data_IF_826539746899
#
_entry.id   IF_826539746899
#
_cell.length_a   1.000
_cell.length_b   1.000
_cell.length_c   1.000
_cell.angle_alpha   90.00
_cell.angle_beta   90.00
_cell.angle_gamma   90.00
#
_symmetry.space_group_name_H-M   'P 1'
#
loop_
_entity.id
_entity.type
_entity.pdbx_description
1 polymer ?
#
# COMPACT_ATOMS: atom_id res chain seq x y z
N UNK A 1 -2.38 -23.53 17.44
CA UNK A 1 -1.97 -24.31 17.19
C UNK A 1 -0.90 -24.22 16.05
N UNK A 2 0.28 -24.14 16.26
CA UNK A 2 0.64 -24.15 15.39
C UNK A 2 2.34 -25.43 15.68
N UNK A 3 1.84 -26.48 15.20
CA UNK A 3 2.09 -27.84 15.70
C UNK A 3 2.96 -28.70 14.03
N UNK A 4 3.94 -28.84 14.63
CA UNK A 4 5.20 -29.59 13.96
C UNK A 4 5.43 -29.28 12.91
N UNK A 5 6.81 -28.71 12.28
CA UNK A 5 7.39 -29.15 10.67
C UNK A 5 7.20 -30.36 10.33
N UNK A 6 6.52 -29.95 8.91
CA UNK A 6 6.34 -31.17 7.73
C UNK A 6 7.16 -32.39 7.70
N UNK A 7 6.77 -33.59 8.32
CA UNK A 7 7.84 -34.56 8.21
C UNK A 7 8.16 -34.68 6.73
N UNK A 8 9.33 -34.34 6.67
CA UNK A 8 10.42 -34.40 5.51
C UNK A 8 10.84 -33.07 4.75
N UNK A 9 10.48 -31.65 5.25
CA UNK A 9 11.22 -30.29 5.01
C UNK A 9 12.39 -30.30 5.27
N UNK A 10 13.55 -30.04 4.42
CA UNK A 10 14.60 -29.72 4.64
C UNK A 10 15.13 -28.01 5.85
N UNK A 11 15.28 -28.11 6.88
CA UNK A 11 15.06 -27.43 7.73
C UNK A 11 15.59 -25.81 7.40
N UNK A 12 16.44 -25.63 6.32
CA UNK A 12 16.65 -24.60 5.62
C UNK A 12 15.37 -23.91 5.37
N UNK A 13 14.85 -24.93 4.04
CA UNK A 13 12.99 -24.57 3.65
C UNK A 13 12.30 -23.82 5.08
N UNK A 14 12.04 -24.26 6.19
CA UNK A 14 11.16 -23.98 7.26
C UNK A 14 11.62 -22.66 7.82
N UNK A 15 13.35 -23.00 7.77
CA UNK A 15 13.78 -21.43 8.00
C UNK A 15 13.39 -20.16 7.24
N UNK A 16 13.44 -20.64 5.64
CA UNK A 16 12.82 -19.67 5.35
C UNK A 16 11.52 -19.11 5.48
N UNK A 17 10.42 -20.18 5.21
CA UNK A 17 9.50 -20.08 5.84
C UNK A 17 9.12 -18.93 6.30
N UNK A 18 9.14 -19.40 7.97
CA UNK A 18 9.11 -18.84 9.14
C UNK A 18 9.90 -17.46 8.69
N UNK A 19 10.91 -16.64 7.94
CA UNK A 19 11.17 -15.63 7.58
C UNK A 19 9.97 -14.56 7.13
N UNK A 20 9.88 -15.35 5.91
CA UNK A 20 8.95 -15.11 5.05
C UNK A 20 7.86 -14.48 5.35
N UNK A 21 6.86 -15.56 6.65
CA UNK A 21 5.70 -15.21 7.38
C UNK A 21 6.40 -14.14 8.49
N UNK A 22 7.53 -13.91 9.55
CA UNK A 22 7.59 -12.58 9.83
C UNK A 22 7.49 -11.30 9.27
N UNK A 23 8.07 -11.93 7.93
CA UNK A 23 8.10 -10.31 7.02
C UNK A 23 6.44 -9.92 6.94
N UNK A 24 5.41 -10.90 6.31
CA UNK A 24 4.51 -10.98 5.98
C UNK A 24 3.49 -10.35 7.16
N UNK A 25 4.07 -10.60 8.62
CA UNK A 25 3.51 -10.59 9.48
C UNK A 25 3.71 -9.17 9.95
N UNK A 26 4.94 -8.45 9.92
CA UNK A 26 4.67 -7.29 10.01
C UNK A 26 4.78 -5.89 9.31
N UNK A 27 4.53 -6.69 7.82
CA UNK A 27 3.64 -5.77 6.67
C UNK A 27 2.16 -5.67 7.39
N UNK A 28 1.47 -6.80 7.32
CA UNK A 28 0.01 -6.78 8.17
C UNK A 28 0.02 -5.93 9.05
N UNK A 29 0.63 -5.79 10.30
CA UNK A 29 0.98 -5.22 11.44
C UNK A 29 0.59 -3.55 10.94
N UNK A 30 1.83 -3.68 10.24
CA UNK A 30 1.49 -2.18 9.92
C UNK A 30 0.68 -1.28 9.04
N UNK A 31 0.07 -2.07 8.02
CA UNK A 31 -0.94 -2.06 7.38
C UNK A 31 -2.45 -1.78 7.86
N UNK A 32 -2.32 -2.58 9.23
CA UNK A 32 -3.75 -2.32 10.31
C UNK A 32 -3.66 -1.20 10.97
N UNK A 33 -2.14 -0.88 11.57
CA UNK A 33 -1.65 0.80 12.05
C UNK A 33 -2.14 1.94 11.04
N UNK A 34 -2.08 1.81 9.68
CA UNK A 34 -2.58 2.53 8.83
C UNK A 34 -4.37 2.69 8.90
N UNK A 35 -4.59 1.51 8.34
CA UNK A 35 -6.40 1.60 8.18
C UNK A 35 -6.84 2.07 9.62
N UNK A 36 -6.37 1.72 11.16
CA UNK A 36 -6.85 1.98 11.94
C UNK A 36 -6.59 3.86 12.81
N UNK A 37 -5.66 4.80 12.09
CA UNK A 37 -5.37 6.18 12.00
C UNK A 37 -6.77 6.66 10.78
N UNK A 38 -6.72 5.79 9.44
CA UNK A 38 -7.82 6.07 8.32
C UNK A 38 -8.72 6.07 9.09
N UNK A 39 -9.16 5.22 9.30
CA UNK A 39 -10.61 4.97 9.97
C UNK A 39 -10.88 6.66 11.31
N UNK A 40 -10.32 6.54 11.92
CA UNK A 40 -10.35 7.01 13.33
C UNK A 40 -10.57 8.73 12.63
N UNK A 41 -9.39 9.40 11.76
CA UNK A 41 -9.38 10.34 11.16
C UNK A 41 -10.48 10.81 10.53
N UNK A 42 -11.13 9.84 9.68
CA UNK A 42 -12.47 9.62 8.77
C UNK A 42 -13.75 10.02 9.28
N UNK A 43 -13.86 9.24 10.78
CA UNK A 43 -15.15 9.49 11.30
C UNK A 43 -14.73 10.40 12.09
N UNK A 44 -13.55 11.39 12.56
CA UNK A 44 -13.86 12.77 13.04
C UNK A 44 -14.24 13.65 12.30
N UNK A 45 -13.72 13.51 10.44
CA UNK A 45 -14.04 14.30 9.98
C UNK A 45 -15.73 14.36 9.40
N UNK A 46 -16.14 12.91 9.47
CA UNK A 46 -17.77 12.62 9.48
C UNK A 46 -18.44 13.43 10.40
N UNK A 47 -17.64 13.79 11.75
CA UNK A 47 -18.19 14.31 12.67
C UNK A 47 -18.76 13.53 14.02
N UNK A 48 -17.90 12.23 13.80
CA UNK A 48 -18.39 11.22 14.85
C UNK A 48 -17.37 11.56 16.27
N UNK A 49 -17.59 11.49 17.54
CA UNK A 49 -16.87 11.84 18.54
C UNK A 49 -15.63 11.01 19.12
N UNK A 50 -15.02 11.42 19.47
CA UNK A 50 -14.17 10.87 20.04
C UNK A 50 -14.62 9.05 21.15
N UNK A 51 -15.29 9.63 21.76
CA UNK A 51 -15.96 8.71 22.73
C UNK A 51 -16.61 7.22 21.85
N UNK A 52 -17.35 7.61 20.51
CA UNK A 52 -17.89 6.62 19.88
C UNK A 52 -17.10 6.27 18.65
N UNK A 53 -15.65 6.49 18.54
CA UNK A 53 -14.69 6.21 17.87
C UNK A 53 -13.73 5.20 18.63
N UNK A 54 -13.40 5.70 20.08
CA UNK A 54 -12.86 4.40 20.84
C UNK A 54 -13.46 3.46 21.47
N UNK A 55 -14.86 3.52 21.33
CA UNK A 55 -15.64 2.74 21.98
C UNK A 55 -15.52 1.39 21.54
N UNK A 56 -15.53 0.87 20.19
CA UNK A 56 -14.70 0.01 19.33
C UNK A 56 -13.65 -0.74 19.64
N UNK A 57 -12.74 0.01 20.05
CA UNK A 57 -11.20 -0.31 20.52
C UNK A 57 -10.96 -0.46 22.15
N UNK A 58 -11.93 -0.44 22.64
CA UNK A 58 -12.12 -0.65 24.20
C UNK A 58 -11.75 0.63 25.10
N UNK A 59 -11.65 1.86 24.44
CA UNK A 59 -11.29 3.09 24.98
C UNK A 59 -12.23 3.46 25.65
N UNK A 60 -12.14 3.52 26.94
CA UNK A 60 -13.36 4.34 27.53
C UNK A 60 -12.96 6.14 27.80
N UNK A 61 -12.59 6.53 27.90
CA UNK A 61 -11.70 7.94 27.49
C UNK A 61 -11.70 8.64 26.26
N UNK A 62 -12.26 9.74 26.19
CA UNK A 62 -11.91 10.62 25.19
C UNK A 62 -10.68 10.88 24.75
N UNK A 63 -9.68 11.25 26.17
CA UNK A 63 -8.45 11.46 25.76
C UNK A 63 -7.14 10.45 25.53
N UNK A 64 -8.14 9.45 25.69
CA UNK A 64 -7.20 7.73 25.79
C UNK A 64 -7.72 7.29 23.62
N UNK A 65 -8.58 8.47 23.52
CA UNK A 65 -9.05 8.36 21.89
C UNK A 65 -7.88 9.32 21.32
N UNK A 66 -7.63 10.22 21.74
CA UNK A 66 -6.72 11.46 21.03
C UNK A 66 -5.43 10.88 21.37
N UNK A 67 -5.15 10.37 22.22
CA UNK A 67 -3.71 9.71 22.87
C UNK A 67 -3.31 8.71 21.81
N UNK A 68 -4.04 8.19 21.31
CA UNK A 68 -4.39 6.59 20.30
C UNK A 68 -3.69 7.13 18.91
N UNK A 69 -4.75 8.32 18.61
CA UNK A 69 -4.68 8.69 17.24
C UNK A 69 -3.13 9.39 16.82
N UNK A 70 -2.70 10.38 18.08
CA UNK A 70 -1.74 11.10 18.32
C UNK A 70 -0.11 9.86 18.49
N UNK A 71 -0.41 8.76 19.05
CA UNK A 71 0.41 7.38 18.63
C UNK A 71 0.67 7.03 17.54
N UNK A 72 -0.90 6.60 16.90
CA UNK A 72 -0.81 6.19 15.24
C UNK A 72 -0.10 7.38 14.56
N UNK A 73 -0.17 8.35 14.83
CA UNK A 73 0.62 9.39 13.98
C UNK A 73 1.89 9.24 13.96
N UNK A 74 2.43 9.24 15.32
CA UNK A 74 4.30 8.89 15.79
C UNK A 74 4.51 8.04 15.03
N UNK A 75 3.74 6.68 15.38
CA UNK A 75 3.83 5.40 15.03
C UNK A 75 4.19 5.20 13.51
N UNK A 76 3.50 5.81 12.52
CA UNK A 76 3.18 5.99 11.13
C UNK A 76 4.31 6.97 10.74
N UNK A 77 4.46 8.12 11.17
CA UNK A 77 5.41 9.20 10.67
C UNK A 77 6.76 8.40 10.87
N UNK A 78 7.15 8.19 12.32
CA UNK A 78 8.36 7.82 13.00
C UNK A 78 9.09 6.45 12.83
N UNK A 79 8.11 5.92 12.31
CA UNK A 79 8.55 4.09 12.98
C UNK A 79 8.71 3.18 14.33
N UNK A 80 7.93 4.53 15.03
CA UNK A 80 8.06 3.79 16.42
C UNK A 80 7.10 3.95 17.13
N UNK A 81 6.69 2.92 17.91
CA UNK A 81 5.44 2.68 18.79
C UNK A 81 5.47 3.67 19.88
N UNK A 82 6.06 3.73 20.47
CA UNK A 82 5.96 4.67 22.34
C UNK A 82 7.27 5.94 22.26
N UNK A 83 7.93 6.92 21.19
CA UNK A 83 8.22 7.47 21.55
C UNK A 83 8.31 8.55 20.96
N UNK A 84 7.57 10.17 22.14
CA UNK A 84 7.90 11.19 21.60
C UNK A 84 9.09 11.61 20.83
N UNK A 85 8.99 12.09 19.75
CA UNK A 85 10.15 12.20 19.05
C UNK A 85 10.17 14.26 18.58
N UNK A 86 11.29 14.83 18.98
CA UNK A 86 11.69 16.22 18.72
C UNK A 86 11.98 16.66 17.07
N UNK A 87 11.64 17.58 16.38
CA UNK A 87 12.16 17.92 14.85
C UNK A 87 13.59 17.72 14.98
N UNK A 88 14.53 17.79 15.35
CA UNK A 88 15.89 17.13 14.92
C UNK A 88 16.35 16.01 15.32
N UNK A 89 15.93 14.87 15.87
CA UNK A 89 16.06 13.85 15.88
C UNK A 89 14.94 13.25 14.67
N UNK A 90 14.18 13.59 14.14
CA UNK A 90 13.87 13.17 12.56
C UNK A 90 15.05 13.37 11.61
N UNK A 91 15.21 14.63 11.53
CA UNK A 91 15.90 14.85 10.69
C UNK A 91 17.52 13.81 10.33
N UNK A 92 17.55 13.45 11.94
CA UNK A 92 19.12 12.86 12.02
C UNK A 92 18.68 11.16 11.79
N UNK A 93 17.34 11.08 12.01
CA UNK A 93 16.95 9.45 11.79
C UNK A 93 16.82 9.23 9.84
N UNK A 94 16.19 10.21 9.49
CA UNK A 94 15.92 9.47 7.84
C UNK A 94 17.42 9.61 7.18
N UNK A 95 18.42 10.74 7.74
CA UNK A 95 19.86 10.23 7.20
C UNK A 95 20.51 8.94 7.64
N UNK A 96 19.68 8.27 8.32
CA UNK A 96 20.18 6.95 8.35
C UNK A 96 20.00 5.66 8.02
N UNK A 97 18.89 6.03 7.17
CA UNK A 97 17.82 4.34 6.74
C UNK A 97 18.97 4.47 5.40
N UNK A 98 19.81 3.59 4.86
CA UNK A 98 20.25 3.46 3.66
C UNK A 98 19.46 3.33 2.62
N UNK A 99 17.86 2.28 2.85
CA UNK A 99 17.54 2.53 1.41
C UNK A 99 16.34 4.08 1.20
N UNK A 100 16.30 4.76 2.23
CA UNK A 100 16.13 5.99 2.17
C UNK A 100 17.26 6.97 2.13
N UNK A 101 18.61 7.06 1.92
CA UNK A 101 19.46 7.63 1.08
C UNK A 101 19.70 7.04 -0.39
N UNK A 102 19.62 5.38 -0.60
CA UNK A 102 19.22 5.26 -1.74
C UNK A 102 18.34 5.69 -2.84
N UNK A 103 17.28 6.25 -1.86
CA UNK A 103 16.32 6.41 -2.92
C UNK A 103 16.35 8.08 -3.18
N UNK A 104 16.87 8.35 -2.27
CA UNK A 104 17.03 10.36 -2.32
C UNK A 104 18.29 10.60 -3.33
N UNK A 105 19.29 9.43 -3.39
CA UNK A 105 20.30 9.65 -4.33
C UNK A 105 20.19 9.16 -5.91
N UNK A 106 19.04 8.09 -5.46
CA UNK A 106 18.46 7.61 -6.79
C UNK A 106 16.91 8.30 -7.50
N UNK A 107 16.75 9.88 -6.91
CA UNK A 107 15.42 10.25 -6.90
C UNK A 107 14.84 10.26 -8.15
N UNK A 108 15.34 10.95 -9.32
CA UNK A 108 14.54 11.06 -10.49
C UNK A 108 14.48 9.78 -11.16
N UNK A 109 15.43 8.66 -11.19
CA UNK A 109 14.96 6.84 -11.73
C UNK A 109 13.68 6.48 -11.16
N UNK A 110 13.35 7.07 -9.52
CA UNK A 110 12.41 6.14 -8.90
C UNK A 110 11.09 6.92 -9.24
N UNK A 111 11.13 8.30 -9.18
CA UNK A 111 10.17 9.31 -9.88
C UNK A 111 9.62 8.97 -11.49
N UNK A 112 10.66 8.41 -12.35
CA UNK A 112 10.55 8.18 -13.67
C UNK A 112 9.67 7.11 -14.01
N UNK A 113 10.35 6.21 -12.93
CA UNK A 113 9.47 4.62 -12.82
C UNK A 113 7.97 4.58 -12.62
N UNK A 114 7.88 5.57 -11.19
CA UNK A 114 6.86 5.24 -10.32
C UNK A 114 5.40 6.24 -11.41
N UNK A 115 6.13 7.17 -12.14
CA UNK A 115 4.87 8.06 -13.09
C UNK A 115 4.74 7.51 -14.12
N UNK A 116 5.69 6.51 -15.17
CA UNK A 116 5.17 5.68 -15.89
C UNK A 116 4.58 4.76 -15.39
N UNK A 117 4.75 3.99 -14.01
CA UNK A 117 3.65 3.05 -13.77
C UNK A 117 2.12 3.41 -13.73
N UNK A 118 2.00 4.84 -12.63
CA UNK A 118 1.05 5.52 -12.70
C UNK A 118 0.17 5.79 -13.94
N UNK A 119 0.92 6.41 -15.02
CA UNK A 119 -0.14 6.57 -15.83
C UNK A 119 -0.73 5.35 -16.99
N UNK A 120 0.64 4.43 -16.92
CA UNK A 120 0.17 3.16 -17.79
C UNK A 120 -1.22 2.49 -16.90
N UNK A 121 -1.29 2.27 -15.20
CA UNK A 121 -2.22 1.76 -15.23
C UNK A 121 -3.66 2.44 -14.75
N UNK A 122 -3.55 3.84 -14.75
CA UNK A 122 -4.80 4.61 -14.92
C UNK A 122 -5.31 4.32 -16.54
N UNK A 123 -4.34 4.30 -17.33
CA UNK A 123 -4.76 3.94 -18.96
C UNK A 123 -5.89 2.56 -18.99
N UNK A 124 -4.94 1.70 -18.42
CA UNK A 124 -5.59 0.19 -18.51
C UNK A 124 -6.50 0.30 -17.78
N UNK A 125 -7.08 0.74 -16.80
CA UNK A 125 -7.75 0.66 -16.06
C UNK A 125 -9.36 1.23 -16.43
N UNK A 126 -8.95 2.68 -17.00
CA UNK A 126 -9.97 3.21 -17.69
C UNK A 126 -10.39 2.85 -18.69
N UNK A 127 -9.64 1.90 -19.93
CA UNK A 127 -9.87 1.19 -21.04
C UNK A 127 -11.06 -0.06 -20.12
N UNK A 128 -10.34 -1.02 -18.98
CA UNK A 128 -11.24 -2.25 -18.61
C UNK A 128 -12.28 -1.45 -17.80
N UNK A 129 -12.93 -0.89 -17.81
CA UNK A 129 -14.00 -0.28 -17.18
C UNK A 129 -14.76 0.55 -18.16
N UNK A 130 -14.27 0.75 -19.53
CA UNK A 130 -15.28 1.12 -20.68
C UNK A 130 -15.85 0.19 -21.41
N UNK A 131 -14.94 -0.95 -21.06
CA UNK A 131 -15.11 -2.54 -22.03
C UNK A 131 -16.64 -3.13 -21.32
N UNK A 132 -16.55 -2.72 -19.78
CA UNK A 132 -17.76 -3.73 -18.82
C UNK A 132 -19.15 -2.40 -19.59
N UNK A 133 -19.02 -1.13 -19.65
CA UNK A 133 -20.15 -0.43 -19.74
C UNK A 133 -20.94 -0.78 -20.91
N UNK A 134 -19.49 -1.00 -21.82
CA UNK A 134 -20.21 -1.90 -23.61
C UNK A 134 -20.55 -3.05 -23.66
N UNK A 135 -20.45 -4.20 -22.61
CA UNK A 135 -20.93 -5.33 -22.66
C UNK A 135 -22.18 -5.63 -22.12
N UNK A 136 -23.04 -4.29 -21.88
CA UNK A 136 -24.23 -4.70 -21.61
C UNK A 136 -25.47 -4.61 -22.56
N UNK A 137 -25.21 -5.79 -23.12
CA UNK A 137 -26.45 -6.25 -24.46
C UNK A 137 -27.70 -6.33 -24.02
N UNK A 138 -28.29 -4.78 -24.85
CA UNK A 138 -29.85 -5.02 -25.03
C UNK A 138 -30.91 -5.51 -24.09
N UNK A 139 -30.68 -6.00 -22.85
CA UNK A 139 -31.93 -6.29 -22.21
C UNK A 139 -31.99 -5.20 -21.42
N UNK A 140 -33.50 -4.67 -21.23
CA UNK A 140 -34.36 -3.86 -20.40
C UNK A 140 -34.03 -3.86 -18.87
N UNK A 141 -33.37 -2.49 -18.13
CA UNK A 141 -33.31 -3.17 -17.47
C UNK A 141 -34.65 -2.90 -15.92
N UNK A 142 -34.53 -4.22 -15.39
CA UNK A 142 -35.20 -4.26 -14.55
C UNK A 142 -35.10 -3.22 -13.36
N UNK A 143 -35.88 -2.93 -12.06
CA UNK A 143 -35.52 -2.26 -11.19
C UNK A 143 -34.99 -2.88 -10.26
N UNK A 144 -33.59 -2.63 -9.97
CA UNK A 144 -32.67 -2.81 -8.62
C UNK A 144 -31.61 -4.01 -8.73
N UNK A 145 -30.88 -3.69 -9.59
CA UNK A 145 -29.04 -4.23 -9.32
C UNK A 145 -28.78 -3.07 -9.27
N UNK A 146 -27.96 -2.46 -8.02
CA UNK A 146 -27.11 -1.69 -7.69
C UNK A 146 -26.10 -2.39 -8.04
N UNK A 147 -25.54 -1.69 -9.48
CA UNK A 147 -23.82 -2.09 -9.91
C UNK A 147 -23.00 -1.80 -8.77
N UNK A 148 -22.63 -2.93 -7.99
CA UNK A 148 -21.66 -2.39 -7.21
C UNK A 148 -20.18 -2.28 -8.14
N UNK A 149 -19.84 -0.96 -8.47
CA UNK A 149 -18.34 -1.03 -9.47
C UNK A 149 -17.72 -1.48 -7.99
N UNK A 150 -17.01 -2.78 -8.73
CA UNK A 150 -16.11 -2.98 -8.15
C UNK A 150 -15.08 -2.46 -8.42
N UNK A 151 -14.61 -1.86 -7.13
CA UNK A 151 -13.23 -1.12 -7.18
C UNK A 151 -12.06 -1.77 -7.50
N UNK A 152 -10.90 -1.81 -8.61
CA UNK A 152 -10.20 -2.93 -8.86
C UNK A 152 -9.11 -2.85 -7.64
N UNK A 153 -8.58 -3.58 -7.38
CA UNK A 153 -7.89 -3.37 -5.88
C UNK A 153 -6.48 -2.75 -5.84
N UNK A 154 -5.84 -2.81 -6.96
CA UNK A 154 -4.82 -1.56 -7.18
C UNK A 154 -5.08 -0.13 -7.29
N UNK A 155 -6.21 0.25 -7.60
CA UNK A 155 -6.45 1.83 -7.60
C UNK A 155 -5.93 2.67 -5.97
N UNK A 156 -6.54 1.84 -4.65
CA UNK A 156 -6.21 1.89 -2.94
C UNK A 156 -4.51 2.18 -3.34
N UNK A 157 -3.58 1.50 -4.46
CA UNK A 157 -1.78 1.53 -4.26
C UNK A 157 -1.50 2.73 -4.84
N UNK A 158 -2.35 2.60 -6.51
CA UNK A 158 -2.16 3.66 -7.11
C UNK A 158 -2.62 5.01 -6.65
N UNK A 159 -3.71 5.34 -5.68
CA UNK A 159 -4.00 6.53 -5.29
C UNK A 159 -2.93 6.80 -4.09
N UNK A 160 -2.15 5.85 -3.09
CA UNK A 160 -1.09 6.30 -2.37
C UNK A 160 0.04 6.97 -2.81
N UNK A 161 0.71 5.90 -3.74
CA UNK A 161 1.42 6.46 -4.65
C UNK A 161 1.68 7.45 -5.24
N UNK A 162 0.27 8.39 -6.05
CA UNK A 162 0.20 9.30 -6.48
C UNK A 162 0.51 10.27 -5.28
N UNK A 163 -0.58 10.30 -4.13
CA UNK A 163 -0.23 10.98 -3.26
C UNK A 163 1.15 11.52 -3.00
N UNK A 164 2.10 10.47 -2.71
CA UNK A 164 3.24 9.97 -1.90
C UNK A 164 4.48 10.74 -3.65
N UNK A 165 4.07 11.06 -4.33
CA UNK A 165 4.91 11.08 -5.37
C UNK A 165 4.34 12.63 -5.91
N UNK A 166 2.91 13.30 -5.44
CA UNK A 166 2.64 14.23 -5.92
C UNK A 166 3.15 15.79 -4.82
N UNK A 167 3.40 14.78 -3.55
CA UNK A 167 3.93 15.62 -2.16
C UNK A 167 5.44 15.61 -1.68
N UNK A 168 6.06 15.08 -3.16
CA UNK A 168 7.60 15.05 -3.19
C UNK A 168 7.95 13.88 -2.08
N UNK A 169 7.20 13.20 -1.28
CA UNK A 169 7.67 12.21 0.09
C UNK A 169 7.64 10.94 0.00
N UNK A 170 8.70 10.31 -1.70
CA UNK A 170 8.69 9.24 -1.59
C UNK A 170 9.73 8.32 -0.79
N UNK A 171 9.09 7.73 -0.04
CA UNK A 171 9.61 6.38 0.70
C UNK A 171 10.29 5.15 0.44
N UNK A 172 10.70 3.78 1.54
CA UNK A 172 10.45 2.79 0.97
C UNK A 172 9.23 2.06 1.15
N UNK A 173 7.97 2.83 2.01
CA UNK A 173 6.86 2.38 1.62
C UNK A 173 6.25 2.77 0.68
N UNK A 174 6.53 3.82 -0.06
CA UNK A 174 6.10 3.92 -1.77
C UNK A 174 6.49 2.96 -2.53
N UNK A 175 7.70 2.79 -2.40
CA UNK A 175 7.96 1.12 -3.17
C UNK A 175 7.73 0.18 -2.89
N UNK A 176 6.78 -0.24 -1.63
CA UNK A 176 6.45 -1.30 -1.22
C UNK A 176 4.91 -1.45 -2.09
N UNK A 177 4.08 -0.22 -1.83
CA UNK A 177 2.71 0.32 -2.23
C UNK A 177 2.91 -0.15 -3.81
N UNK A 178 3.85 0.24 -4.52
CA UNK A 178 4.10 0.42 -6.31
C UNK A 178 4.09 -1.25 -6.35
N UNK A 179 4.84 -1.60 -5.57
CA UNK A 179 4.72 -3.53 -5.61
C UNK A 179 3.82 -3.85 -5.70
N UNK A 180 2.54 -3.97 -4.58
CA UNK A 180 1.48 -4.65 -4.48
C UNK A 180 0.23 -3.94 -5.62
N UNK A 181 0.72 -2.68 -6.01
CA UNK A 181 -0.22 -2.29 -7.55
C UNK A 181 0.23 -3.25 -8.42
N UNK A 182 1.74 -3.68 -8.58
CA UNK A 182 1.98 -4.52 -9.83
C UNK A 182 1.55 -5.79 -9.75
N UNK A 183 1.45 -6.28 -8.20
CA UNK A 183 1.20 -7.62 -8.43
C UNK A 183 -0.27 -8.02 -8.67
N UNK A 184 -1.33 -7.11 -8.35
CA UNK A 184 -2.33 -6.71 -8.83
C UNK A 184 -2.99 -6.88 -10.03
N UNK A 185 -2.05 -5.20 -10.65
CA UNK A 185 -2.24 -5.69 -12.42
C UNK A 185 -1.77 -6.56 -13.40
N UNK A 186 -0.99 -7.45 -12.39
CA UNK A 186 -0.12 -8.31 -13.54
C UNK A 186 -1.29 -9.52 -13.22
N UNK A 187 -2.10 -9.74 -12.65
CA UNK A 187 -3.24 -10.69 -12.57
C UNK A 187 -4.50 -10.14 -12.88
N UNK A 188 -4.89 -8.80 -13.71
CA UNK A 188 -5.68 -8.55 -14.25
C UNK A 188 -5.85 -8.56 -15.15
N UNK A 189 -7.12 -9.26 -15.68
CA UNK A 189 -7.33 -10.06 -17.42
C UNK A 189 -7.17 -8.77 -18.32
N UNK A 190 -7.27 -7.06 -17.75
CA UNK A 190 -7.34 -6.08 -18.99
C UNK A 190 -6.04 -6.18 -19.06
N UNK A 191 -4.91 -6.33 -18.47
CA UNK A 191 -3.90 -6.01 -18.75
C UNK A 191 -3.23 -7.63 -19.09
N UNK A 192 -3.25 -9.05 -18.71
CA UNK A 192 -3.17 -9.96 -19.43
C UNK A 192 -3.36 -10.01 -20.90
N UNK A 193 -4.52 -9.67 -21.51
CA UNK A 193 -5.06 -9.20 -22.67
C UNK A 193 -4.18 -8.60 -23.71
N UNK A 194 -3.25 -7.54 -23.01
CA UNK A 194 -2.59 -6.64 -23.66
C UNK A 194 -1.30 -6.93 -24.63
N UNK A 195 -0.79 -6.57 -25.84
CA UNK A 195 0.17 -7.27 -26.45
C UNK A 195 1.37 -7.00 -25.39
N UNK A 196 2.23 -7.89 -25.62
CA UNK A 196 3.20 -7.93 -24.60
C UNK A 196 4.59 -6.53 -24.72
N UNK A 197 4.49 -6.19 -26.09
CA UNK A 197 5.03 -4.84 -25.92
C UNK A 197 4.79 -3.58 -25.58
N UNK A 198 2.98 -3.69 -25.03
CA UNK A 198 2.34 -2.51 -24.33
C UNK A 198 3.11 -2.01 -22.98
N UNK A 199 2.90 -0.82 -22.78
CA UNK A 199 4.07 -0.39 -21.98
C UNK A 199 4.13 -0.01 -20.91
N UNK A 200 2.88 -0.68 -20.44
CA UNK A 200 1.92 -1.45 -18.84
C UNK A 200 3.45 -2.06 -18.60
N UNK A 201 3.29 -3.56 -19.40
CA UNK A 201 4.57 -4.14 -19.00
C UNK A 201 6.10 -3.88 -19.05
N UNK A 202 6.19 -2.54 -20.14
CA UNK A 202 7.80 -2.09 -19.47
C UNK A 202 7.93 -1.36 -18.34
N UNK A 203 6.75 -0.67 -17.79
CA UNK A 203 6.48 -0.05 -16.61
C UNK A 203 7.59 -1.26 -15.60
N UNK A 204 6.17 -2.17 -15.82
CA UNK A 204 6.18 -3.32 -14.07
C UNK A 204 7.58 -3.79 -13.89
N UNK A 205 8.56 -4.38 -15.53
CA UNK A 205 9.55 -4.25 -15.79
C UNK A 205 10.46 -4.06 -14.92
N UNK A 206 10.19 -2.23 -15.56
CA UNK A 206 11.60 -1.57 -15.05
C UNK A 206 11.40 -0.98 -13.15
N UNK A 207 9.70 -1.15 -12.70
CA UNK A 207 9.44 -1.09 -11.31
C UNK A 207 10.11 -2.34 -10.52
N UNK A 208 10.47 -3.63 -11.10
CA UNK A 208 10.74 -4.73 -10.42
C UNK A 208 12.34 -4.77 -10.53
N UNK A 209 12.97 -4.04 -11.63
CA UNK A 209 13.97 -3.66 -11.32
C UNK A 209 15.04 -2.84 -10.38
N UNK A 210 13.55 -1.61 -10.23
CA UNK A 210 14.25 -0.57 -9.15
C UNK A 210 14.50 -1.22 -7.82
N UNK A 211 12.98 -2.18 -7.46
CA UNK A 211 12.57 -2.72 -6.44
C UNK A 211 13.88 -3.46 -5.89
N UNK A 212 14.96 -4.34 -7.24
CA UNK A 212 15.75 -5.59 -6.55
C UNK A 212 17.16 -4.44 -6.31
N UNK A 213 16.98 -3.37 -7.12
CA UNK A 213 18.36 -2.36 -6.33
C UNK A 213 18.20 -1.93 -5.51
N UNK A 214 17.09 -1.66 -4.92
CA UNK A 214 16.86 -1.06 -3.18
C UNK A 214 16.92 -1.95 -2.38
N UNK A 215 16.28 -3.63 -3.21
CA UNK A 215 16.80 -4.64 -2.59
C UNK A 215 18.04 -5.14 -1.87
N UNK A 216 19.31 -4.62 -2.35
CA UNK A 216 20.65 -4.88 -2.26
C UNK A 216 21.30 -3.71 -2.09
N UNK A 217 20.57 -2.70 -1.49
CA UNK A 217 21.64 -1.32 -0.89
C UNK A 217 21.07 -1.56 0.72
#
# INVERSE_FOLDING_TARGET
MLGRGTVGVPRWVSAADHADALVLWTWLWWEDRRTERRLLRQGLAAGLSLSDLGSPLGITTRQGTQDRIDRLGALLEYDRPDEQLTRDLRRQLRARDARQVWIDDHRDEVRAVLLALLIQAHRVLAEGDADLDSGADGSTPGPGRDIEIEVHPAREWLDAIGADYTDDTLTPATLAAAGLAAAELRTDRSVLNLDRHHRIHGALHALDALRAQLGTA
#
